data_IF_487096658337
#
_entry.id   IF_487096658337
#
_cell.length_a   1.000
_cell.length_b   1.000
_cell.length_c   1.000
_cell.angle_alpha   90.00
_cell.angle_beta   90.00
_cell.angle_gamma   90.00
#
_symmetry.space_group_name_H-M   'P 1'
#
loop_
_entity.id
_entity.type
_entity.pdbx_description
1 polymer ?
#
# COMPACT_ATOMS: atom_id res chain seq x y z
N UNK A 1 -4.85 -11.89 -22.06
CA UNK A 1 -6.17 -11.26 -21.47
C UNK A 1 -6.25 -10.64 -22.59
N UNK A 2 -8.01 -10.65 -22.52
CA UNK A 2 -8.17 -9.83 -24.66
C UNK A 2 -8.71 -8.11 -23.96
N UNK A 3 -8.54 -7.68 -22.22
CA UNK A 3 -9.37 -6.79 -22.13
C UNK A 3 -10.65 -6.75 -21.31
N UNK A 4 -11.41 -8.39 -21.26
CA UNK A 4 -12.17 -8.43 -20.32
C UNK A 4 -12.44 -8.27 -19.45
N UNK A 5 -13.60 -7.93 -18.66
CA UNK A 5 -13.70 -8.03 -17.17
C UNK A 5 -13.76 -9.65 -16.80
N UNK A 6 -12.81 -10.16 -15.86
CA UNK A 6 -12.83 -11.07 -15.24
C UNK A 6 -13.28 -11.32 -13.51
N UNK A 7 -14.47 -11.61 -13.83
CA UNK A 7 -15.40 -12.16 -12.20
C UNK A 7 -15.88 -10.39 -12.12
N UNK A 8 -16.25 -10.58 -10.28
CA UNK A 8 -17.15 -9.08 -9.93
C UNK A 8 -16.39 -8.63 -9.59
N UNK A 9 -16.75 -6.71 -9.63
CA UNK A 9 -15.57 -6.07 -8.75
C UNK A 9 -15.62 -6.59 -7.20
N UNK A 10 -14.54 -6.02 -6.33
CA UNK A 10 -14.31 -6.21 -4.89
C UNK A 10 -13.46 -5.16 -4.37
N UNK A 11 -14.10 -5.17 -2.80
CA UNK A 11 -13.33 -4.03 -2.34
C UNK A 11 -11.78 -4.75 -1.42
N UNK A 12 -10.89 -3.80 -1.66
CA UNK A 12 -9.45 -4.14 -1.27
C UNK A 12 -9.45 -3.85 0.18
N UNK A 13 -9.50 -2.65 1.13
CA UNK A 13 -9.25 -2.37 2.25
C UNK A 13 -10.71 -3.48 3.03
N UNK A 14 -9.93 -3.91 4.40
CA UNK A 14 -10.68 -4.34 5.03
C UNK A 14 -11.30 -3.19 6.07
N UNK A 15 -10.55 -2.38 6.39
CA UNK A 15 -10.86 -1.34 7.56
C UNK A 15 -11.70 -0.23 6.92
N UNK A 16 -13.03 0.09 7.17
CA UNK A 16 -14.12 0.75 6.45
C UNK A 16 -14.27 2.13 7.11
N UNK A 17 -13.77 2.64 8.10
CA UNK A 17 -13.72 3.67 8.65
C UNK A 17 -13.04 4.87 7.75
N UNK A 18 -13.53 5.93 8.33
CA UNK A 18 -13.15 7.08 6.93
C UNK A 18 -12.39 6.77 5.47
N UNK A 19 -10.99 7.29 5.35
CA UNK A 19 -10.78 7.64 4.57
C UNK A 19 -9.69 6.76 3.53
N UNK A 20 -10.08 5.80 2.37
CA UNK A 20 -8.78 4.92 2.00
C UNK A 20 -8.44 5.55 0.36
N UNK A 21 -7.44 5.92 -0.15
CA UNK A 21 -7.35 6.57 -0.78
C UNK A 21 -6.12 6.62 -1.60
N UNK A 22 -6.41 7.32 -2.95
CA UNK A 22 -4.69 6.92 -3.64
C UNK A 22 -4.10 5.63 -3.70
N UNK A 23 -5.42 4.69 -4.26
CA UNK A 23 -4.53 3.55 -4.61
C UNK A 23 -3.50 3.51 -5.65
N UNK A 24 -2.47 1.91 -5.64
CA UNK A 24 -1.73 2.01 -6.16
C UNK A 24 -1.40 0.53 -6.62
N UNK A 25 -1.10 -0.01 -7.80
CA UNK A 25 -1.43 -1.44 -7.91
C UNK A 25 0.19 -1.74 -8.93
N UNK A 26 0.53 -2.86 -8.50
CA UNK A 26 1.50 -4.13 -9.54
C UNK A 26 1.21 -5.07 -8.97
N UNK A 27 2.15 -5.88 -10.16
CA UNK A 27 1.82 -7.34 -10.27
C UNK A 27 3.31 -7.46 -9.76
N UNK A 28 2.86 -9.31 -9.69
CA UNK A 28 3.93 -9.74 -8.87
C UNK A 28 4.55 -10.96 -9.66
N UNK A 29 5.57 -11.65 -9.71
CA UNK A 29 6.59 -12.47 -10.48
C UNK A 29 5.60 -13.73 -10.27
N UNK A 30 4.64 -14.29 -9.55
CA UNK A 30 3.78 -15.16 -9.44
C UNK A 30 2.86 -15.27 -10.33
N UNK A 31 2.44 -13.62 -10.58
CA UNK A 31 1.14 -13.72 -11.23
C UNK A 31 0.01 -13.43 -10.28
N UNK A 32 0.58 -13.58 -8.97
CA UNK A 32 -0.35 -12.02 -7.80
C UNK A 32 0.03 -10.78 -8.31
N UNK A 33 -0.86 -10.35 -7.34
CA UNK A 33 -0.41 -8.60 -7.51
C UNK A 33 -0.60 -8.14 -5.66
N UNK A 34 0.15 -6.63 -5.73
CA UNK A 34 0.07 -5.94 -4.48
C UNK A 34 -0.76 -4.58 -4.84
N UNK A 35 -1.95 -4.43 -3.78
CA UNK A 35 -2.42 -3.02 -4.09
C UNK A 35 -2.15 -2.29 -2.57
N UNK A 36 -1.67 -1.33 -2.66
CA UNK A 36 -1.25 -0.09 -1.41
C UNK A 36 -2.17 0.92 -1.64
N UNK A 37 -2.58 1.45 -0.57
CA UNK A 37 -3.03 2.76 -0.41
C UNK A 37 -3.11 3.86 1.12
N UNK A 38 -3.65 5.35 0.59
CA UNK A 38 -3.44 6.00 1.71
C UNK A 38 -4.34 5.78 2.63
N UNK A 39 -4.62 5.52 4.46
CA UNK A 39 -5.62 5.48 5.00
C UNK A 39 -5.19 6.43 5.95
N UNK A 40 -6.67 6.76 6.26
CA UNK A 40 -6.44 8.50 7.52
C UNK A 40 -7.67 7.87 8.29
N UNK A 41 -7.31 6.49 9.08
CA UNK A 41 -7.93 6.53 10.16
C UNK A 41 -7.34 6.57 11.25
N UNK A 42 -5.69 6.31 11.05
CA UNK A 42 -4.58 6.66 12.23
C UNK A 42 -4.48 4.78 12.43
N UNK A 43 -5.63 3.76 12.37
CA UNK A 43 -5.86 2.51 13.33
C UNK A 43 -4.60 1.68 13.43
N UNK A 44 -4.57 0.66 14.56
CA UNK A 44 -3.43 0.12 14.77
C UNK A 44 -1.92 0.33 15.05
N UNK A 45 -2.53 2.04 15.55
CA UNK A 45 -1.01 2.35 16.18
C UNK A 45 -0.64 2.84 14.75
N UNK A 46 -1.55 3.43 13.80
CA UNK A 46 -0.62 4.71 13.00
C UNK A 46 -0.98 6.08 12.98
N UNK A 47 -0.35 6.80 12.48
CA UNK A 47 -0.73 8.51 12.28
C UNK A 47 -1.94 8.80 12.12
N UNK A 48 -1.53 10.17 11.36
CA UNK A 48 -3.06 10.84 10.47
C UNK A 48 -3.27 10.01 9.13
N UNK A 49 -2.05 9.94 8.57
CA UNK A 49 -2.29 9.30 7.15
C UNK A 49 -1.11 8.54 7.35
N UNK A 50 -1.80 7.35 6.75
CA UNK A 50 -0.68 5.84 6.67
C UNK A 50 -0.41 5.19 5.80
N UNK A 51 0.63 4.42 4.78
CA UNK A 51 0.77 4.05 3.60
C UNK A 51 0.23 2.37 4.70
N UNK A 52 -0.95 1.68 3.41
CA UNK A 52 -1.61 0.07 4.09
C UNK A 52 -1.43 -0.21 2.60
N UNK A 53 -1.05 -1.79 2.46
CA UNK A 53 -1.03 -2.93 1.52
C UNK A 53 -1.53 -4.13 1.39
N UNK A 54 -2.51 -4.69 0.40
CA UNK A 54 -2.99 -5.86 0.80
C UNK A 54 -2.30 -6.49 -0.65
N UNK A 55 -1.72 -7.95 -0.04
CA UNK A 55 -1.11 -8.89 -1.24
C UNK A 55 -2.58 -9.68 -1.63
N UNK A 56 -2.22 -10.53 -2.92
CA UNK A 56 -3.21 -10.97 -3.82
C UNK A 56 -2.56 -12.07 -4.49
N UNK A 57 -2.81 -13.51 -4.13
CA UNK A 57 -2.61 -14.33 -5.30
C UNK A 57 -2.89 -14.08 -6.95
N UNK A 58 -2.40 -15.12 -7.13
CA UNK A 58 -2.86 -15.32 -8.87
C UNK A 58 -4.54 -15.20 -9.00
N UNK A 59 -5.00 -16.04 -8.22
CA UNK A 59 -6.26 -16.59 -8.49
C UNK A 59 -6.98 -14.79 -8.21
N UNK A 60 -6.55 -13.81 -7.27
CA UNK A 60 -7.16 -12.50 -6.99
C UNK A 60 -7.78 -12.72 -5.50
N UNK A 61 -7.37 -14.00 -4.79
CA UNK A 61 -7.65 -14.72 -3.41
C UNK A 61 -6.72 -13.48 -2.60
N UNK A 62 -6.97 -12.99 -1.58
CA UNK A 62 -5.95 -12.21 -0.41
C UNK A 62 -4.97 -13.40 -0.28
N UNK A 63 -3.76 -13.22 -0.04
CA UNK A 63 -2.77 -14.02 0.32
C UNK A 63 -2.73 -13.16 1.70
N UNK A 64 -2.56 -13.65 3.36
CA UNK A 64 -2.83 -12.91 4.06
C UNK A 64 -3.47 -11.43 4.67
N UNK A 65 -3.55 -10.75 5.95
CA UNK A 65 -3.62 -9.94 6.00
C UNK A 65 -3.49 -8.54 5.58
N UNK A 66 -4.28 -7.67 5.42
CA UNK A 66 -3.28 -6.31 5.36
C UNK A 66 -2.47 -5.94 6.26
N UNK A 67 -1.51 -4.66 5.51
CA UNK A 67 -0.61 -4.50 7.04
C UNK A 67 -0.19 -3.07 6.45
N UNK A 68 0.31 -2.30 7.22
CA UNK A 68 0.43 -0.93 7.37
C UNK A 68 2.25 -1.08 6.99
N UNK A 69 2.63 -0.16 5.68
CA UNK A 69 3.83 -0.06 5.49
C UNK A 69 4.39 0.52 5.86
N UNK A 70 4.45 2.04 6.29
CA UNK A 70 5.53 2.77 6.73
C UNK A 70 5.47 2.42 8.35
N UNK A 71 6.35 2.63 9.00
CA UNK A 71 6.81 1.88 10.51
C UNK A 71 6.72 3.36 11.41
N UNK A 72 7.52 4.61 10.64
CA UNK A 72 7.39 5.45 11.68
C UNK A 72 6.21 6.69 11.49
N UNK A 73 4.92 6.55 12.22
CA UNK A 73 3.83 6.95 12.40
C UNK A 73 3.37 8.30 12.73
N UNK A 74 4.84 9.29 12.64
CA UNK A 74 4.32 10.71 13.05
C UNK A 74 4.22 11.46 11.54
N UNK A 75 3.22 12.12 11.99
CA UNK A 75 2.82 13.15 11.06
C UNK A 75 1.81 11.85 10.01
N UNK A 76 2.10 12.44 8.77
CA UNK A 76 1.38 11.98 7.76
C UNK A 76 2.10 11.42 6.62
N UNK A 77 1.93 9.86 5.75
CA UNK A 77 2.64 9.38 4.93
C UNK A 77 1.32 9.32 3.72
N UNK A 78 1.89 9.30 2.73
CA UNK A 78 1.24 9.49 1.10
C UNK A 78 1.69 9.21 0.24
N UNK A 79 0.73 9.11 -0.64
CA UNK A 79 0.93 9.45 -1.95
C UNK A 79 1.48 7.92 -2.33
N UNK A 80 1.49 6.52 -2.19
CA UNK A 80 2.47 5.29 -2.31
C UNK A 80 2.55 5.34 -3.88
N UNK A 81 3.27 4.57 -3.92
CA UNK A 81 3.50 3.66 -5.62
C UNK A 81 4.36 2.33 -5.22
N UNK A 82 3.72 1.24 -6.06
CA UNK A 82 4.50 -0.04 -5.72
C UNK A 82 5.13 -0.29 -7.04
N UNK A 83 5.81 -1.35 -6.99
CA UNK A 83 6.54 -2.46 -8.19
C UNK A 83 6.86 -3.04 -7.46
N UNK A 84 6.36 -4.26 -8.74
CA UNK A 84 6.62 -5.73 -8.07
C UNK A 84 8.45 -5.99 -8.83
N UNK A 85 8.71 -6.99 -7.83
CA UNK A 85 10.56 -7.65 -8.16
C UNK A 85 10.95 -8.51 -8.81
N UNK A 86 11.53 -8.94 -9.38
CA UNK A 86 11.71 -10.18 -9.90
C UNK A 86 11.17 -11.89 -9.05
N UNK A 87 11.90 -11.27 -7.86
CA UNK A 87 12.03 -12.34 -6.98
C UNK A 87 10.67 -12.52 -5.94
N UNK A 88 9.90 -12.09 -6.95
CA UNK A 88 8.63 -12.10 -6.13
C UNK A 88 8.09 -11.41 -4.46
N UNK A 89 9.14 -10.29 -4.44
CA UNK A 89 8.95 -8.93 -4.37
C UNK A 89 8.49 -8.18 -4.19
N UNK A 90 8.13 -6.90 -3.38
CA UNK A 90 7.46 -5.75 -4.10
C UNK A 90 8.67 -4.72 -2.92
N UNK A 91 8.84 -3.55 -3.51
CA UNK A 91 8.85 -2.29 -3.10
C UNK A 91 7.80 -1.23 -3.73
N UNK A 92 7.73 -0.74 -1.85
CA UNK A 92 6.69 0.75 -2.03
C UNK A 92 7.32 1.50 -1.73
N UNK A 93 7.16 2.94 -1.94
CA UNK A 93 8.02 4.21 -2.26
C UNK A 93 6.62 5.01 -1.51
N UNK A 94 6.77 6.26 -0.66
CA UNK A 94 6.07 7.15 -0.17
C UNK A 94 6.63 8.71 0.07
N UNK A 95 5.00 9.56 0.09
CA UNK A 95 5.64 10.88 0.79
C UNK A 95 5.79 10.76 2.09
N UNK A 96 6.77 11.30 2.85
CA UNK A 96 6.58 11.38 4.21
C UNK A 96 7.31 12.88 4.79
N UNK A 97 5.70 13.54 5.53
CA UNK A 97 6.21 14.69 6.04
C UNK A 97 6.57 14.91 7.50
N UNK A 98 7.36 14.14 7.84
CA UNK A 98 7.56 14.03 9.05
C UNK A 98 8.73 14.98 9.47
N UNK A 99 9.91 14.46 8.78
CA UNK A 99 11.49 14.89 8.62
C UNK A 99 11.98 14.60 10.09
N UNK A 100 11.95 13.32 10.04
CA UNK A 100 12.37 12.02 10.52
C UNK A 100 13.87 11.69 10.48
N UNK A 101 14.89 11.55 10.75
CA UNK A 101 15.85 10.67 10.56
C UNK A 101 17.16 12.23 9.82
N UNK A 102 16.47 13.21 10.37
CA UNK A 102 17.65 14.38 9.96
C UNK A 102 16.93 14.52 8.62
N UNK A 103 15.86 14.39 7.86
CA UNK A 103 15.39 14.78 6.89
C UNK A 103 14.40 16.07 6.58
N UNK A 104 14.16 16.65 5.54
CA UNK A 104 13.14 17.68 5.18
C UNK A 104 11.95 17.56 5.90
N UNK A 105 10.86 18.29 5.29
CA UNK A 105 9.42 18.35 5.84
C UNK A 105 8.94 17.16 4.96
N UNK A 106 9.46 17.13 3.78
CA UNK A 106 8.81 16.32 2.81
C UNK A 106 10.26 15.98 2.31
N UNK A 107 9.98 14.57 1.90
CA UNK A 107 11.07 13.25 1.94
C UNK A 107 10.36 12.04 1.45
N UNK A 108 10.89 11.63 0.64
CA UNK A 108 10.81 10.33 -0.27
C UNK A 108 11.31 8.82 0.54
N UNK A 109 10.44 7.85 1.18
CA UNK A 109 10.80 6.78 1.58
C UNK A 109 10.36 5.55 1.11
N UNK A 110 11.17 4.29 1.09
CA UNK A 110 10.86 3.14 0.32
C UNK A 110 10.91 2.16 1.47
N UNK A 111 10.30 0.73 1.14
CA UNK A 111 10.10 -0.10 1.99
C UNK A 111 10.04 -1.61 1.48
N UNK A 112 10.95 -2.62 1.23
CA UNK A 112 10.80 -4.01 0.43
C UNK A 112 10.62 -4.80 1.05
#
# INVERSE_FOLDING_TARGET
MDGAVVGDEFRINTYVSSYQYEPSVSGLSDGGFVVTWRDNTGHDGGSGDDIWAQVYDASGVASGDEFRVNTYTSNSQYEPSVTGLKDGGFVVTWRDDSGHDGGSIQDVWAQV
#
